data_IF_818167124362
#
_entry.id   IF_818167124362
#
_cell.length_a   1.000
_cell.length_b   1.000
_cell.length_c   1.000
_cell.angle_alpha   90.00
_cell.angle_beta   90.00
_cell.angle_gamma   90.00
#
_symmetry.space_group_name_H-M   'P 1'
#
loop_
_entity.id
_entity.type
_entity.pdbx_description
1 polymer ?
#
# COMPACT_ATOMS: atom_id res chain seq x y z
N UNK A 1 -4.04 -22.74 -7.34
CA UNK A 1 -4.76 -22.20 -6.47
C UNK A 1 -4.22 -20.50 -6.27
N UNK A 2 -4.97 -19.26 -6.76
CA UNK A 2 -5.02 -18.20 -6.95
C UNK A 2 -4.06 -17.60 -5.69
N UNK A 3 -3.20 -17.04 -5.32
CA UNK A 3 -3.05 -16.89 -3.89
C UNK A 3 -3.57 -15.06 -3.62
N UNK A 4 -3.67 -14.65 -2.63
CA UNK A 4 -4.35 -13.94 -1.70
C UNK A 4 -3.05 -12.59 -1.08
N UNK A 5 -3.77 -11.85 -1.35
CA UNK A 5 -2.69 -10.36 -1.01
C UNK A 5 -3.12 -9.53 0.13
N UNK A 6 -1.97 -9.02 0.71
CA UNK A 6 -2.67 -7.55 0.88
C UNK A 6 -1.51 -6.23 0.23
N UNK A 7 -2.41 -5.26 0.28
CA UNK A 7 -1.49 -4.36 -1.18
C UNK A 7 -1.73 -3.10 0.43
N UNK A 8 -0.56 -2.65 0.31
CA UNK A 8 -0.42 -1.82 1.40
C UNK A 8 -0.02 0.11 0.13
N UNK A 9 -0.55 0.78 1.22
CA UNK A 9 0.03 1.89 0.31
C UNK A 9 1.87 2.10 0.85
N UNK A 10 2.35 2.97 0.42
CA UNK A 10 3.72 3.41 0.97
C UNK A 10 3.76 4.81 2.11
N UNK A 11 3.18 5.55 1.32
CA UNK A 11 3.77 7.12 2.21
C UNK A 11 2.19 7.11 3.49
N UNK A 12 2.32 7.32 4.55
CA UNK A 12 1.09 7.30 5.45
C UNK A 12 0.37 5.72 6.12
N UNK A 13 1.64 5.22 4.88
CA UNK A 13 0.59 3.32 5.70
C UNK A 13 1.74 2.45 6.37
N UNK A 14 2.84 2.55 5.39
CA UNK A 14 3.66 1.60 5.91
C UNK A 14 5.07 2.66 6.55
N UNK A 15 5.21 3.62 5.96
CA UNK A 15 6.12 4.68 6.25
C UNK A 15 5.71 5.87 6.97
N UNK A 16 6.11 7.24 7.67
CA UNK A 16 5.24 8.10 7.86
C UNK A 16 5.57 8.74 6.67
N UNK A 17 4.45 9.38 6.53
CA UNK A 17 4.08 10.67 5.16
C UNK A 17 4.47 11.88 5.28
N UNK A 18 5.42 11.65 4.78
CA UNK A 18 6.20 12.84 4.35
C UNK A 18 6.20 13.66 2.86
N UNK A 19 6.37 14.90 2.83
CA UNK A 19 5.92 15.58 1.07
C UNK A 19 7.44 14.95 0.66
N UNK A 20 6.48 14.66 -0.31
CA UNK A 20 7.78 14.31 -1.66
C UNK A 20 9.34 13.77 -1.17
N UNK A 21 9.35 12.27 -0.60
CA UNK A 21 10.75 12.33 0.10
C UNK A 21 11.84 11.71 -0.93
N UNK A 22 12.97 11.83 -0.84
CA UNK A 22 13.36 11.91 -2.59
C UNK A 22 15.28 11.43 -1.71
N UNK A 23 15.09 10.84 -0.83
CA UNK A 23 16.05 10.00 -0.05
C UNK A 23 15.91 8.84 0.26
N UNK A 24 16.55 7.54 0.39
CA UNK A 24 16.02 6.39 1.41
C UNK A 24 15.81 6.80 2.65
N UNK A 25 16.81 7.08 3.05
CA UNK A 25 16.81 7.56 5.12
C UNK A 25 15.47 8.45 5.11
N UNK A 26 14.73 9.10 4.93
CA UNK A 26 13.22 9.50 4.06
C UNK A 26 12.45 8.73 4.46
N UNK A 27 12.68 7.30 4.32
CA UNK A 27 11.74 6.45 4.69
C UNK A 27 11.67 5.79 5.94
N UNK A 28 10.89 6.47 6.90
CA UNK A 28 11.02 6.47 8.21
C UNK A 28 9.67 4.89 8.30
N UNK A 29 10.05 3.88 8.39
CA UNK A 29 8.75 3.06 9.32
C UNK A 29 8.13 3.27 10.12
N UNK A 30 6.98 3.25 10.02
CA UNK A 30 6.25 2.65 11.06
C UNK A 30 6.40 1.82 12.19
N UNK A 31 6.15 2.12 13.86
CA UNK A 31 7.09 0.85 14.40
C UNK A 31 5.93 -0.45 14.41
N UNK A 32 6.34 -1.58 15.03
CA UNK A 32 6.01 -2.57 15.30
C UNK A 32 5.25 -3.89 14.26
N UNK A 33 5.09 -2.96 12.78
CA UNK A 33 4.45 -3.55 11.77
C UNK A 33 4.94 -4.87 11.41
N UNK A 34 6.65 -4.89 11.48
CA UNK A 34 7.47 -6.48 11.18
C UNK A 34 6.36 -8.15 11.60
N UNK A 35 6.01 -7.85 13.33
CA UNK A 35 5.40 -9.02 13.68
C UNK A 35 4.13 -9.31 12.71
N UNK A 36 3.32 -8.36 12.95
CA UNK A 36 1.81 -8.54 12.19
C UNK A 36 2.14 -9.04 10.48
N UNK A 37 2.81 -8.20 9.55
CA UNK A 37 3.55 -8.34 8.56
C UNK A 37 3.98 -9.93 7.93
N UNK A 38 4.88 -10.21 9.32
CA UNK A 38 5.49 -11.90 9.15
C UNK A 38 4.11 -12.75 9.24
N UNK A 39 3.23 -12.83 10.19
CA UNK A 39 2.37 -13.56 10.59
C UNK A 39 1.19 -13.53 9.55
N UNK A 40 0.71 -12.42 9.02
CA UNK A 40 0.10 -12.84 7.73
C UNK A 40 0.99 -13.59 6.95
N UNK A 41 2.21 -13.18 6.19
CA UNK A 41 2.95 -13.89 5.40
C UNK A 41 2.82 -15.23 5.52
N UNK A 42 3.50 -15.84 7.09
CA UNK A 42 3.09 -17.41 7.01
C UNK A 42 1.73 -17.81 7.00
N UNK A 43 0.81 -16.81 7.18
CA UNK A 43 -0.96 -17.32 7.00
C UNK A 43 -1.50 -17.14 5.31
N UNK A 44 0.25 -17.09 4.68
CA UNK A 44 -0.10 -17.17 3.31
C UNK A 44 -0.56 -16.12 2.25
N UNK A 45 -0.52 -15.00 2.81
CA UNK A 45 -0.85 -13.77 1.92
C UNK A 45 0.62 -13.07 1.48
N UNK A 46 0.73 -12.55 0.35
CA UNK A 46 1.44 -11.94 -0.62
C UNK A 46 1.53 -10.46 0.05
N UNK A 47 2.54 -9.77 0.15
CA UNK A 47 2.55 -8.48 0.33
C UNK A 47 3.46 -7.82 -0.67
N UNK A 48 2.10 -6.40 -1.26
CA UNK A 48 2.85 -5.68 -2.00
C UNK A 48 2.46 -4.35 -1.89
N UNK A 49 3.78 -3.82 -2.28
CA UNK A 49 3.32 -2.09 -2.50
C UNK A 49 2.86 -1.64 -3.52
N UNK A 50 1.76 -0.95 -3.14
CA UNK A 50 0.72 -0.14 -4.51
C UNK A 50 0.81 1.78 -4.16
N UNK A 51 2.02 2.24 -5.01
CA UNK A 51 1.45 3.24 -4.49
C UNK A 51 1.92 4.62 -5.43
N UNK A 52 1.40 5.69 -5.42
CA UNK A 52 1.73 6.55 -6.15
C UNK A 52 3.00 7.34 -5.94
N UNK A 53 3.78 8.32 -6.60
CA UNK A 53 5.14 8.39 -7.04
C UNK A 53 5.05 9.85 -8.28
N UNK A 54 4.15 10.41 -7.95
CA UNK A 54 4.02 11.94 -8.79
C UNK A 54 5.31 12.83 -8.59
N UNK A 55 6.00 12.60 -7.60
CA UNK A 55 7.58 13.96 -7.60
C UNK A 55 8.08 13.24 -8.80
N UNK A 56 8.13 12.18 -9.69
CA UNK A 56 8.65 11.81 -11.03
C UNK A 56 8.38 12.69 -11.94
N UNK A 57 7.29 12.79 -12.18
CA UNK A 57 6.41 13.40 -12.78
C UNK A 57 6.44 14.62 -12.62
N UNK A 58 6.66 15.39 -11.29
CA UNK A 58 7.35 16.73 -11.21
C UNK A 58 8.61 17.16 -11.21
N UNK A 59 9.68 15.78 -11.56
CA UNK A 59 11.07 16.49 -11.39
C UNK A 59 11.26 16.53 -10.11
N UNK A 60 11.20 16.34 -9.39
CA UNK A 60 11.62 15.94 -7.97
C UNK A 60 12.55 14.99 -7.74
N UNK A 61 12.47 13.89 -8.50
CA UNK A 61 13.37 12.75 -7.66
C UNK A 61 13.33 11.97 -9.22
N UNK A 62 14.47 11.33 -9.62
CA UNK A 62 14.17 10.32 -10.67
C UNK A 62 13.90 9.04 -10.10
N UNK A 63 13.90 8.27 -11.41
CA UNK A 63 12.98 6.35 -11.47
C UNK A 63 14.58 6.18 -10.31
N UNK A 64 15.36 6.36 -10.52
CA UNK A 64 16.65 5.76 -10.34
C UNK A 64 17.04 5.91 -8.17
N UNK A 65 16.44 7.50 -8.55
CA UNK A 65 16.10 7.48 -6.93
C UNK A 65 14.85 7.05 -6.11
N UNK A 66 13.81 6.84 -6.97
CA UNK A 66 12.72 5.41 -6.26
C UNK A 66 13.45 4.28 -6.63
N UNK A 67 14.17 3.89 -7.34
CA UNK A 67 14.54 2.13 -6.96
C UNK A 67 15.18 2.42 -5.73
N UNK A 68 16.35 3.23 -5.97
CA UNK A 68 17.17 3.18 -4.02
C UNK A 68 16.34 3.52 -3.22
N UNK A 69 15.19 4.18 -2.70
CA UNK A 69 14.05 4.23 -1.50
C UNK A 69 13.22 2.90 -1.66
N UNK A 70 13.33 2.44 -2.49
CA UNK A 70 12.54 0.70 -2.80
C UNK A 70 13.39 -0.06 -2.33
N UNK A 71 14.36 -0.17 -2.45
CA UNK A 71 15.69 -0.96 -2.73
C UNK A 71 15.64 -0.88 -0.55
N UNK A 72 15.40 0.11 -0.41
CA UNK A 72 16.00 0.13 1.27
C UNK A 72 14.80 0.06 2.17
N UNK A 73 13.47 0.37 1.36
CA UNK A 73 12.05 -0.24 2.27
C UNK A 73 12.42 -1.56 2.41
N UNK A 74 12.42 -2.45 1.11
CA UNK A 74 13.06 -4.26 1.14
C UNK A 74 13.52 -4.08 2.71
N UNK A 75 15.25 -3.56 2.63
CA UNK A 75 15.91 -3.79 3.53
C UNK A 75 15.63 -3.54 4.90
N UNK A 76 14.86 -2.77 5.13
CA UNK A 76 14.40 -2.45 5.92
C UNK A 76 13.41 -3.62 6.60
N UNK A 77 11.94 -3.68 5.80
CA UNK A 77 11.45 -4.80 6.41
C UNK A 77 12.15 -6.72 6.66
N UNK A 78 13.33 -6.58 5.80
CA UNK A 78 13.73 -7.97 5.71
C UNK A 78 14.62 -8.27 7.23
N UNK A 79 15.12 -7.06 7.67
CA UNK A 79 15.64 -6.71 9.16
C UNK A 79 14.23 -7.58 10.04
N UNK A 80 13.17 -7.01 9.80
CA UNK A 80 11.97 -7.91 10.74
C UNK A 80 11.76 -9.45 10.24
N UNK A 81 12.61 -9.45 9.56
CA UNK A 81 11.54 -10.79 8.05
C UNK A 81 10.67 -10.41 7.06
N UNK A 82 10.14 -9.76 6.75
CA UNK A 82 9.34 -9.09 6.19
C UNK A 82 9.77 -9.53 4.78
N UNK A 83 9.11 -10.16 3.53
CA UNK A 83 9.59 -10.21 2.28
C UNK A 83 8.43 -9.43 1.76
N UNK A 84 8.85 -8.47 0.60
CA UNK A 84 7.76 -7.69 -0.02
C UNK A 84 7.63 -8.75 -1.51
N UNK A 85 6.62 -8.94 -1.85
CA UNK A 85 6.51 -10.05 -2.76
C UNK A 85 6.25 -9.12 -4.42
N UNK A 86 6.13 -8.07 -4.52
CA UNK A 86 5.69 -6.68 -5.73
C UNK A 86 5.60 -5.50 -4.48
N UNK A 87 6.42 -4.51 -5.58
CA UNK A 87 6.53 -2.97 -4.95
C UNK A 87 6.21 -2.32 -6.53
N UNK A 88 4.76 -2.02 -6.91
CA UNK A 88 4.35 -1.35 -7.99
C UNK A 88 3.78 0.28 -7.76
N UNK A 89 4.08 1.20 -8.43
CA UNK A 89 3.96 2.72 -8.25
C UNK A 89 4.07 3.30 -9.66
N UNK A 90 2.96 4.44 -10.02
CA UNK A 90 2.50 5.21 -10.84
C UNK A 90 3.60 6.45 -10.36
N UNK A 91 4.15 6.62 -11.76
CA UNK A 91 5.15 7.71 -11.66
C UNK A 91 3.95 9.23 -12.39
N UNK A 92 3.15 9.17 -13.04
CA UNK A 92 2.35 9.53 -13.80
C UNK A 92 1.11 11.13 -12.48
N UNK A 93 1.36 12.19 -13.35
CA UNK A 93 0.52 13.04 -12.89
C UNK A 93 0.27 14.31 -13.76
N UNK A 94 -0.65 14.74 -14.26
CA UNK A 94 -1.62 15.55 -14.98
C UNK A 94 -0.85 16.56 -15.31
N UNK A 95 -0.46 17.29 -14.11
CA UNK A 95 0.47 18.58 -13.84
C UNK A 95 1.56 18.29 -13.86
N UNK A 96 2.47 17.39 -13.91
CA UNK A 96 3.87 17.07 -14.09
C UNK A 96 4.31 18.18 -15.02
N UNK A 97 5.65 18.07 -14.67
CA UNK A 97 6.55 19.13 -15.23
C UNK A 97 7.24 18.19 -15.89
N UNK A 98 7.71 17.05 -16.49
CA UNK A 98 8.01 16.12 -17.26
C UNK A 98 7.09 15.91 -18.18
N UNK A 99 7.43 15.87 -19.62
CA UNK A 99 6.17 16.04 -20.60
C UNK A 99 5.72 14.32 -20.67
N UNK A 100 6.93 13.92 -20.84
CA UNK A 100 6.39 12.00 -20.67
C UNK A 100 5.35 11.22 -19.85
N UNK A 101 4.97 11.91 -18.47
CA UNK A 101 4.99 12.02 -17.42
C UNK A 101 3.74 12.94 -17.08
N UNK A 102 3.36 13.82 -17.53
CA UNK A 102 2.46 14.90 -17.50
C UNK A 102 1.54 14.37 -18.41
N UNK A 103 0.67 12.99 -18.04
CA UNK A 103 -0.61 12.25 -18.82
C UNK A 103 -1.57 11.97 -17.63
N UNK A 104 -2.73 11.48 -17.98
CA UNK A 104 -4.04 10.69 -17.57
C UNK A 104 -3.47 9.08 -17.77
N UNK A 105 -3.11 8.40 -17.08
CA UNK A 105 -3.07 7.01 -16.49
C UNK A 105 -4.46 6.21 -16.25
N UNK A 106 -4.36 4.86 -16.45
CA UNK A 106 -4.90 3.77 -15.35
C UNK A 106 -4.23 3.32 -13.92
N UNK A 107 -2.98 3.62 -14.01
CA UNK A 107 -2.02 2.74 -13.00
C UNK A 107 -2.36 3.97 -11.73
N UNK A 108 -2.20 5.19 -12.06
CA UNK A 108 -2.48 6.62 -10.97
C UNK A 108 -3.98 6.14 -9.69
N UNK A 109 -3.67 5.39 -8.62
CA UNK A 109 -4.93 5.83 -7.76
C UNK A 109 -5.63 7.01 -7.70
N UNK A 110 -6.81 6.87 -7.53
CA UNK A 110 -7.77 6.22 -7.68
C UNK A 110 -8.56 4.96 -8.71
N UNK A 111 -7.31 4.78 -10.12
CA UNK A 111 -7.25 4.10 -10.85
C UNK A 111 -6.63 2.60 -10.50
N UNK A 112 -7.60 1.63 -11.12
CA UNK A 112 -7.23 -0.08 -10.50
C UNK A 112 -5.83 -0.35 -10.58
N UNK A 113 -4.94 -0.13 -11.70
CA UNK A 113 -4.39 -0.42 -12.65
C UNK A 113 -3.24 -1.25 -12.12
N UNK A 114 -2.48 -0.82 -10.75
CA UNK A 114 -1.65 -1.13 -10.38
C UNK A 114 -2.05 -2.23 -9.26
N UNK A 115 -3.04 -2.32 -9.06
CA UNK A 115 -3.47 -3.91 -8.41
C UNK A 115 -3.77 -4.37 -9.32
N UNK A 116 -4.40 -4.56 -10.24
CA UNK A 116 -4.65 -5.08 -11.78
C UNK A 116 -3.40 -5.89 -11.99
N UNK A 117 -2.53 -5.54 -12.16
CA UNK A 117 -1.18 -5.21 -12.93
C UNK A 117 -0.52 -6.18 -11.63
N UNK A 118 -0.58 -6.13 -9.99
CA UNK A 118 0.29 -6.89 -9.40
C UNK A 118 -0.86 -8.44 -9.88
N UNK A 119 -1.69 -8.39 -9.78
CA UNK A 119 -2.72 -9.88 -9.86
C UNK A 119 -2.59 -10.54 -10.79
N UNK A 120 -1.67 -9.56 -12.20
CA UNK A 120 -1.43 -10.60 -12.97
C UNK A 120 0.19 -11.22 -13.24
N UNK A 121 0.50 -10.24 -12.70
CA UNK A 121 2.03 -10.34 -12.49
C UNK A 121 2.47 -11.71 -11.54
N UNK A 122 1.51 -12.17 -10.36
CA UNK A 122 1.83 -12.91 -8.82
C UNK A 122 0.72 -13.46 -8.86
N UNK A 123 -0.70 -14.22 -10.10
CA UNK A 123 -1.81 -14.84 -10.03
C UNK A 123 -2.53 -14.67 -8.97
N UNK A 124 -3.20 -13.54 -8.53
CA UNK A 124 -3.82 -13.07 -7.23
C UNK A 124 -5.01 -13.02 -7.38
N UNK A 125 -5.88 -13.86 -6.14
CA UNK A 125 -7.44 -13.33 -6.45
C UNK A 125 -8.03 -12.07 -5.45
N UNK A 126 -8.04 -11.32 -6.27
CA UNK A 126 -8.73 -9.65 -5.57
C UNK A 126 -9.51 -9.92 -4.47
N UNK A 127 -10.37 -10.82 -5.09
CA UNK A 127 -11.58 -10.85 -4.18
C UNK A 127 -11.50 -11.31 -2.85
N UNK A 128 -10.07 -12.17 -2.53
CA UNK A 128 -9.78 -12.48 -1.64
C UNK A 128 -8.81 -11.66 -1.05
N UNK A 129 -8.17 -10.44 -1.58
CA UNK A 129 -7.25 -9.97 -1.16
C UNK A 129 -7.84 -8.18 -0.36
N UNK A 130 -6.67 -7.73 0.17
CA UNK A 130 -6.92 -6.21 1.19
C UNK A 130 -6.38 -5.38 0.45
N UNK A 131 -7.01 -4.10 0.63
CA UNK A 131 -5.70 -3.01 0.35
C UNK A 131 -6.34 -2.10 1.80
N UNK A 132 -5.02 -1.67 1.99
CA UNK A 132 -4.91 -0.84 3.51
C UNK A 132 -4.34 0.82 2.76
N UNK A 133 -4.46 1.69 3.37
CA UNK A 133 -4.19 2.57 2.65
C UNK A 133 -4.75 4.10 3.71
N UNK A 134 -4.23 5.06 3.40
CA UNK A 134 -4.32 6.59 4.31
C UNK A 134 -5.46 7.69 3.79
N UNK A 135 -5.26 7.21 2.27
CA UNK A 135 -6.72 8.04 1.58
C UNK A 135 -7.41 7.56 0.98
N UNK A 136 -8.47 8.07 0.30
CA UNK A 136 -9.70 8.00 -0.20
C UNK A 136 -9.37 7.36 -1.55
N UNK A 137 -8.18 7.50 -2.46
CA UNK A 137 -8.05 7.08 -3.28
C UNK A 137 -7.66 5.43 -3.59
N UNK A 138 -7.20 5.29 -2.47
CA UNK A 138 -6.86 3.85 -1.87
C UNK A 138 -8.07 2.90 -2.22
N UNK A 139 -8.93 3.64 -0.90
CA UNK A 139 -9.68 2.50 -0.89
C UNK A 139 -10.54 2.36 -2.36
N UNK A 140 -11.08 3.18 -3.29
CA UNK A 140 -11.28 3.78 -4.29
C UNK A 140 -11.01 2.46 -5.32
N UNK A 141 -9.54 2.35 -5.29
CA UNK A 141 -8.84 1.45 -6.47
C UNK A 141 -8.96 0.32 -5.96
N UNK A 142 -8.80 -0.04 -4.71
CA UNK A 142 -9.36 -1.44 -3.77
C UNK A 142 -10.80 -1.98 -4.29
N UNK A 143 -11.94 -0.86 -4.13
CA UNK A 143 -13.09 -1.41 -4.30
C UNK A 143 -13.43 -1.61 -5.74
N UNK A 144 -13.10 -0.98 -6.80
CA UNK A 144 -12.84 -0.66 -8.01
C UNK A 144 -11.72 -1.92 -8.88
N UNK A 145 -11.24 -3.30 -7.94
CA UNK A 145 -10.82 -4.23 -8.08
C UNK A 145 -11.47 -5.66 -7.67
N UNK A 146 -12.43 -5.44 -6.44
CA UNK A 146 -13.41 -6.06 -6.04
C UNK A 146 -12.31 -6.19 -4.54
N UNK A 147 -11.44 -5.80 -4.21
CA UNK A 147 -10.83 -6.16 -2.63
C UNK A 147 -11.57 -5.51 -1.46
N UNK A 148 -11.19 -6.73 -0.31
CA UNK A 148 -11.90 -5.47 0.62
C UNK A 148 -10.51 -4.24 0.85
N UNK A 149 -11.53 -3.24 1.61
CA UNK A 149 -10.93 -2.02 1.95
C UNK A 149 -10.49 -1.98 3.42
N UNK A 150 -9.52 -0.88 4.04
CA UNK A 150 -9.05 -0.91 5.58
C UNK A 150 -8.66 1.02 5.25
N UNK A 151 -9.26 2.27 5.87
CA UNK A 151 -8.41 2.74 5.76
C UNK A 151 -7.84 3.03 6.50
N UNK A 152 -6.55 3.40 6.82
CA UNK A 152 -5.96 4.54 8.15
C UNK A 152 -6.18 6.00 8.35
N UNK A 153 -6.97 6.10 9.45
CA UNK A 153 -7.72 7.61 9.40
C UNK A 153 -6.55 7.86 10.34
N UNK A 154 -5.55 8.74 9.49
CA UNK A 154 -4.21 9.90 10.38
C UNK A 154 -5.44 11.47 9.99
N UNK A 155 -6.74 11.70 10.15
CA UNK A 155 -7.50 12.64 10.44
C UNK A 155 -7.51 13.39 8.93
N UNK A 156 -6.91 13.30 7.71
CA UNK A 156 -7.28 14.26 6.37
C UNK A 156 -7.73 13.65 6.09
N UNK A 157 -8.59 12.75 5.73
CA UNK A 157 -10.14 12.34 4.98
C UNK A 157 -11.27 12.43 5.80
N UNK A 158 -12.46 13.14 4.89
CA UNK A 158 -14.04 12.84 5.50
C UNK A 158 -14.90 11.97 5.39
N UNK A 159 -15.28 11.03 6.86
CA UNK A 159 -16.18 10.13 6.65
C UNK A 159 -17.68 10.43 7.00
N UNK A 160 -18.73 9.75 6.82
CA UNK A 160 -18.62 8.98 5.68
C UNK A 160 -18.53 9.24 3.95
N UNK A 161 -17.75 8.45 3.52
CA UNK A 161 -17.30 8.96 1.96
C UNK A 161 -18.32 8.01 0.93
N UNK A 162 -18.57 9.22 -0.27
CA UNK A 162 -19.68 8.03 -0.83
C UNK A 162 -18.90 7.30 -1.69
N UNK A 163 -19.87 6.31 -2.40
CA UNK A 163 -19.58 5.20 -3.21
C UNK A 163 -18.80 5.58 -4.13
N UNK A 164 -17.91 4.99 -4.69
CA UNK A 164 -17.21 3.47 -3.69
C UNK A 164 -15.65 3.93 -3.24
N UNK A 165 -15.87 5.24 -2.54
CA UNK A 165 -14.66 5.87 -1.45
C UNK A 165 -14.86 5.22 -0.66
N UNK A 166 -16.13 4.44 -0.34
CA UNK A 166 -16.17 4.40 1.87
C UNK A 166 -15.49 3.12 1.84
N UNK A 167 -14.57 2.87 2.88
CA UNK A 167 -13.80 1.97 3.35
C UNK A 167 -14.79 0.43 3.82
N UNK A 168 -14.25 -0.33 3.70
CA UNK A 168 -15.25 -1.31 4.66
C UNK A 168 -14.72 -1.31 6.10
N UNK A 169 -14.30 -1.17 6.30
CA UNK A 169 -12.64 -0.69 7.71
C UNK A 169 -12.38 0.91 7.89
N UNK A 170 -12.13 0.81 9.41
CA UNK A 170 -11.43 2.37 9.35
C UNK A 170 -10.37 1.64 10.77
N UNK A 171 -9.04 2.21 10.70
CA UNK A 171 -8.05 1.73 11.69
C UNK A 171 -7.83 2.97 12.15
N UNK A 172 -7.05 3.27 13.42
CA UNK A 172 -6.24 4.13 13.76
C UNK A 172 -4.91 4.51 13.17
N UNK A 173 -4.28 3.00 13.01
CA UNK A 173 -2.99 2.86 12.72
C UNK A 173 -3.12 1.90 11.76
N UNK A 174 -1.66 1.77 10.82
CA UNK A 174 -1.31 0.50 10.26
C UNK A 174 -1.34 -1.08 11.10
N UNK A 175 -0.49 -0.71 12.19
CA UNK A 175 -0.88 -2.05 13.22
C UNK A 175 -2.41 -2.30 13.17
N UNK A 176 -3.17 -1.92 13.55
CA UNK A 176 -4.75 -2.12 13.50
C UNK A 176 -5.14 -2.33 13.20
N UNK A 177 -5.00 -2.03 11.46
CA UNK A 177 -5.25 -2.39 10.64
C UNK A 177 -5.09 -4.11 10.23
N UNK A 178 -3.80 -4.11 9.87
CA UNK A 178 -3.06 -5.92 10.20
C UNK A 178 -3.74 -6.45 11.09
N UNK A 179 -4.00 -6.47 12.19
CA UNK A 179 -4.79 -6.95 13.44
C UNK A 179 -6.10 -7.29 13.05
N UNK A 180 -6.88 -6.21 12.24
CA UNK A 180 -7.92 -6.38 11.60
C UNK A 180 -8.24 -7.63 11.16
N UNK A 181 -7.31 -7.30 9.58
CA UNK A 181 -6.74 -8.55 8.83
C UNK A 181 -6.99 -9.86 9.64
N UNK A 182 -5.93 -10.36 10.23
CA UNK A 182 -5.39 -11.69 10.99
C UNK A 182 -6.93 -12.03 11.95
N UNK A 183 -7.74 -11.10 12.52
CA UNK A 183 -9.16 -11.61 13.17
C UNK A 183 -10.33 -11.66 12.26
N UNK A 184 -10.67 -10.96 10.63
CA UNK A 184 -10.89 -11.31 10.16
C UNK A 184 -10.90 -12.63 9.62
N UNK A 185 -9.95 -12.81 9.32
CA UNK A 185 -8.84 -14.24 8.30
C UNK A 185 -9.41 -15.41 9.59
N UNK A 186 -9.18 -15.20 10.34
CA UNK A 186 -9.30 -16.46 11.59
C UNK A 186 -7.75 -16.78 11.75
N UNK A 187 -6.93 -16.11 11.26
CA UNK A 187 -4.78 -15.42 11.66
C UNK A 187 -4.58 -15.59 13.11
N UNK A 188 -4.45 -16.73 14.06
CA UNK A 188 -3.55 -16.19 15.57
C UNK A 188 -2.50 -15.22 15.52
N UNK A 189 -2.37 -14.10 16.36
CA UNK A 189 -1.42 -13.42 16.27
C UNK A 189 -0.89 -13.65 17.96
N UNK A 190 0.21 -13.57 17.50
CA UNK A 190 1.51 -13.74 19.06
C UNK A 190 0.97 -12.34 19.82
N UNK A 191 0.40 -11.45 19.83
CA UNK A 191 -0.09 -10.13 20.74
C UNK A 191 -0.96 -10.41 21.55
N UNK A 192 -2.00 -11.14 21.19
CA UNK A 192 -3.30 -11.50 21.67
C UNK A 192 -3.06 -12.28 22.97
N UNK A 193 -1.80 -12.78 23.22
CA UNK A 193 -1.81 -13.73 24.29
C UNK A 193 -1.35 -13.48 25.77
N UNK A 194 -1.95 -12.57 26.00
CA UNK A 194 -1.61 -11.89 27.39
C UNK A 194 -2.77 -12.25 28.00
#
# INVERSE_FOLDING_TARGET
MTARAIFLDRDGTLVHARHYPTRPEDLELYEGLGAELRTLQAAGFRLIVVTNQSGIARGLFTQADLRRMHDHLRTELARDGVRLDGIYHCPHHVEGSVPELAIACDCRKPQPGLLQRAARDLDLDLASSWMIGDILDDMEAGKRTGCHTILVDLGTETLPAPQPRQPDYVAADTLEALQMIAILEGVQIASMTR
#
